data_IF_574998525532
#
_entry.id   IF_574998525532
#
_cell.length_a   1.000
_cell.length_b   1.000
_cell.length_c   1.000
_cell.angle_alpha   90.00
_cell.angle_beta   90.00
_cell.angle_gamma   90.00
#
_symmetry.space_group_name_H-M   'P 1'
#
loop_
_entity.id
_entity.type
_entity.pdbx_description
1 polymer ?
#
# COMPACT_ATOMS: atom_id res chain seq x y z
N UNK A 1 -9.21 -2.41 -8.08
CA UNK A 1 -9.87 -2.06 -7.03
C UNK A 1 -9.17 -1.10 -6.12
N UNK A 2 -9.32 0.01 -5.93
CA UNK A 2 -8.88 0.77 -4.60
C UNK A 2 -8.69 2.39 -5.97
N UNK A 3 -8.26 3.49 -4.76
CA UNK A 3 -8.38 5.09 -4.95
C UNK A 3 -7.27 5.89 -5.13
N UNK A 4 -6.06 4.87 -4.80
CA UNK A 4 -4.73 5.63 -4.79
C UNK A 4 -3.89 5.82 -6.15
N UNK A 5 -3.01 6.29 -6.14
CA UNK A 5 -2.14 6.69 -7.17
C UNK A 5 -1.83 5.23 -8.23
N UNK A 6 -1.41 4.24 -7.53
CA UNK A 6 -0.75 2.80 -7.50
C UNK A 6 -2.33 1.95 -8.35
N UNK A 7 -3.45 2.25 -7.91
CA UNK A 7 -5.23 2.00 -8.66
C UNK A 7 -4.82 2.57 -10.00
N UNK A 8 -4.51 4.23 -10.21
CA UNK A 8 -4.73 5.21 -11.18
C UNK A 8 -3.49 4.79 -12.19
N UNK A 9 -2.61 4.39 -11.94
CA UNK A 9 -0.92 3.93 -12.75
C UNK A 9 -1.47 2.67 -13.19
N UNK A 10 -2.30 1.84 -12.98
CA UNK A 10 -2.77 0.61 -13.32
C UNK A 10 -4.06 0.58 -14.18
N UNK A 11 -5.12 1.21 -13.75
CA UNK A 11 -6.04 2.03 -14.49
C UNK A 11 -5.22 2.31 -16.68
N UNK A 12 -4.77 3.23 -16.05
CA UNK A 12 -4.07 3.93 -17.31
C UNK A 12 -3.40 2.72 -18.28
N UNK A 13 -2.43 2.00 -17.37
CA UNK A 13 -2.05 0.70 -18.15
C UNK A 13 -2.65 -0.53 -18.78
N UNK A 14 -3.33 -0.46 -17.91
CA UNK A 14 -4.65 -1.26 -18.51
C UNK A 14 -5.82 -0.96 -19.35
N UNK A 15 -5.99 -0.35 -19.29
CA UNK A 15 -7.30 0.39 -20.43
C UNK A 15 -7.16 0.19 -21.69
N UNK A 16 -6.01 0.73 -22.18
CA UNK A 16 -6.17 0.35 -23.68
C UNK A 16 -5.59 -1.00 -24.07
N UNK A 17 -6.06 -1.85 -22.87
CA UNK A 17 -5.87 -3.38 -23.54
C UNK A 17 -7.34 -4.32 -23.08
N UNK A 18 -7.83 -3.57 -22.61
CA UNK A 18 -9.08 -4.25 -22.56
C UNK A 18 -10.18 -3.15 -22.87
N UNK A 19 -11.50 -4.40 -22.89
CA UNK A 19 -12.41 -3.84 -23.66
C UNK A 19 -13.35 -2.66 -22.85
N UNK A 20 -13.39 -3.50 -21.24
CA UNK A 20 -14.01 -2.39 -20.03
C UNK A 20 -13.26 -2.55 -18.64
N UNK A 21 -12.93 -1.48 -18.17
CA UNK A 21 -12.17 -1.66 -17.04
C UNK A 21 -13.27 -0.99 -16.00
N UNK A 22 -13.38 -1.62 -14.82
CA UNK A 22 -14.07 -1.18 -13.93
C UNK A 22 -13.58 -0.75 -12.49
N UNK A 23 -13.17 0.45 -12.49
CA UNK A 23 -12.68 1.08 -11.25
C UNK A 23 -13.52 1.39 -9.93
N UNK A 24 -13.32 0.19 -8.94
CA UNK A 24 -14.11 0.42 -7.68
C UNK A 24 -13.43 1.25 -6.42
N UNK A 25 -13.94 1.87 -6.05
CA UNK A 25 -13.30 2.60 -5.09
C UNK A 25 -14.11 2.67 -3.82
N UNK A 26 -14.20 2.68 -2.35
CA UNK A 26 -14.92 2.63 -1.21
C UNK A 26 -15.36 4.16 -0.87
N UNK A 27 -13.96 5.04 -1.21
CA UNK A 27 -14.59 6.93 -1.11
C UNK A 27 -15.64 7.72 -2.12
N UNK A 28 -15.96 8.82 -2.08
CA UNK A 28 -16.57 9.58 -2.85
C UNK A 28 -16.26 9.84 -4.42
N UNK A 29 -14.47 9.90 -3.76
CA UNK A 29 -13.97 9.73 -5.12
C UNK A 29 -12.74 9.88 -5.34
N UNK A 30 -12.19 10.28 -6.36
CA UNK A 30 -10.10 10.22 -6.29
C UNK A 30 -9.66 11.03 -5.59
N UNK A 31 -9.90 12.08 -5.36
CA UNK A 31 -9.16 13.53 -5.19
C UNK A 31 -9.02 13.48 -3.97
N UNK A 32 -9.22 12.50 -2.95
CA UNK A 32 -8.54 12.56 -1.49
C UNK A 32 -7.16 11.66 -1.72
N UNK A 33 -6.92 10.65 -2.28
CA UNK A 33 -5.84 10.08 -2.42
C UNK A 33 -4.91 9.70 -3.75
N UNK A 34 -5.31 10.22 -4.54
CA UNK A 34 -5.35 9.93 -6.17
C UNK A 34 -4.35 11.64 -7.04
N UNK A 35 -3.20 11.67 -7.70
CA UNK A 35 -2.71 12.71 -7.97
C UNK A 35 -3.51 13.31 -9.28
N UNK A 36 -3.98 14.71 -9.37
CA UNK A 36 -5.13 15.52 -10.28
C UNK A 36 -4.54 14.80 -11.62
N UNK A 37 -3.08 14.52 -12.08
CA UNK A 37 -3.05 14.12 -13.62
C UNK A 37 -3.30 12.51 -14.01
N UNK A 38 -3.50 11.61 -12.80
CA UNK A 38 -4.15 10.94 -13.19
C UNK A 38 -5.59 10.58 -13.24
N UNK A 39 -6.38 11.64 -12.25
CA UNK A 39 -7.47 11.71 -12.48
C UNK A 39 -7.94 11.96 -13.93
N UNK A 40 -7.46 13.09 -14.05
CA UNK A 40 -7.24 13.93 -15.52
C UNK A 40 -7.47 12.77 -16.61
N UNK A 41 -6.60 12.22 -16.57
CA UNK A 41 -6.18 10.95 -17.45
C UNK A 41 -7.09 9.99 -17.68
N UNK A 42 -7.73 9.43 -16.49
CA UNK A 42 -8.69 8.46 -16.12
C UNK A 42 -10.26 8.75 -16.48
N UNK A 43 -10.47 10.01 -16.49
CA UNK A 43 -11.63 10.54 -17.42
C UNK A 43 -11.90 10.87 -18.79
N UNK A 44 -10.25 10.70 -19.23
CA UNK A 44 -10.13 10.72 -20.68
C UNK A 44 -10.57 9.32 -21.46
N UNK A 45 -10.50 8.34 -20.40
CA UNK A 45 -10.46 7.02 -21.17
C UNK A 45 -11.91 6.41 -21.26
N UNK A 46 -12.57 6.04 -22.61
CA UNK A 46 -13.67 5.90 -22.97
C UNK A 46 -14.33 4.55 -22.10
N UNK A 47 -13.44 3.56 -22.14
CA UNK A 47 -13.90 2.53 -21.31
C UNK A 47 -13.84 1.98 -20.27
N UNK A 48 -13.29 3.23 -19.30
CA UNK A 48 -13.32 3.17 -17.88
C UNK A 48 -14.58 3.50 -17.24
N UNK A 49 -15.20 2.80 -16.35
CA UNK A 49 -16.17 2.96 -15.46
C UNK A 49 -15.58 3.14 -14.10
N UNK A 50 -16.12 4.10 -13.62
CA UNK A 50 -15.70 4.97 -12.00
C UNK A 50 -16.77 3.98 -11.38
N UNK A 51 -16.75 3.74 -10.33
CA UNK A 51 -18.03 2.91 -9.03
C UNK A 51 -17.10 3.56 -7.86
N UNK A 52 -17.87 5.19 -7.36
CA UNK A 52 -17.57 5.51 -6.24
C UNK A 52 -18.59 4.88 -5.27
N UNK A 53 -17.80 5.28 -3.63
CA UNK A 53 -18.07 4.61 -2.45
C UNK A 53 -19.12 2.57 -2.65
N UNK A 54 -18.32 2.37 -3.77
CA UNK A 54 -18.66 1.19 -3.68
C UNK A 54 -17.43 0.52 -3.62
N UNK A 55 -17.92 -0.89 -2.89
CA UNK A 55 -16.94 -2.42 -2.50
C UNK A 55 -17.47 -3.35 -3.15
N UNK A 56 -16.24 -4.55 -3.43
CA UNK A 56 -16.36 -5.88 -3.77
C UNK A 56 -16.80 -6.74 -2.63
N UNK A 57 -18.36 -7.28 -2.62
CA UNK A 57 -18.28 -8.32 -1.38
C UNK A 57 -18.02 -9.43 -1.56
N UNK A 58 -18.12 -9.90 -2.74
CA UNK A 58 -18.63 -11.13 -3.50
C UNK A 58 -17.58 -11.41 -4.98
N UNK A 59 -17.14 -12.71 -5.07
CA UNK A 59 -16.37 -13.15 -6.55
C UNK A 59 -17.19 -14.37 -7.12
N UNK A 60 -17.57 -14.53 -8.04
CA UNK A 60 -18.04 -15.80 -8.86
C UNK A 60 -16.91 -16.39 -9.70
N UNK A 61 -17.30 -17.55 -10.01
CA UNK A 61 -16.65 -18.75 -10.87
C UNK A 61 -15.72 -19.86 -10.22
N UNK A 62 -14.91 -20.64 -10.30
CA UNK A 62 -14.30 -22.18 -10.23
C UNK A 62 -12.75 -22.04 -10.87
N UNK A 63 -12.31 -23.46 -10.46
CA UNK A 63 -10.96 -23.57 -10.88
C UNK A 63 -10.72 -24.03 -12.10
N UNK A 64 -11.96 -24.40 -12.74
CA UNK A 64 -11.82 -25.02 -13.83
C UNK A 64 -12.26 -23.59 -14.88
N UNK A 65 -13.25 -22.44 -14.63
CA UNK A 65 -13.62 -21.09 -15.28
C UNK A 65 -12.92 -20.08 -15.24
N UNK A 66 -11.91 -19.88 -13.93
CA UNK A 66 -11.50 -18.86 -13.21
C UNK A 66 -12.46 -18.40 -12.20
N UNK A 67 -12.29 -16.41 -12.53
CA UNK A 67 -12.91 -15.28 -11.79
C UNK A 67 -13.97 -15.53 -13.20
N UNK A 68 -15.46 -14.93 -13.33
CA UNK A 68 -16.33 -14.75 -14.10
C UNK A 68 -16.93 -13.65 -13.69
N UNK A 69 -17.45 -13.44 -12.56
CA UNK A 69 -17.84 -11.91 -12.15
C UNK A 69 -17.73 -11.80 -10.83
N UNK A 70 -18.07 -10.26 -10.18
CA UNK A 70 -17.89 -9.63 -8.42
C UNK A 70 -19.20 -9.44 -8.66
N UNK A 71 -19.61 -9.44 -7.41
CA UNK A 71 -20.61 -8.51 -6.99
C UNK A 71 -19.76 -7.28 -6.03
N UNK A 72 -20.75 -5.85 -6.60
CA UNK A 72 -20.60 -4.89 -6.06
C UNK A 72 -21.34 -4.62 -5.42
N UNK A 73 -21.33 -3.82 -4.36
CA UNK A 73 -22.13 -3.59 -3.23
C UNK A 73 -22.21 -1.46 -3.08
N UNK A 74 -23.08 -1.01 -3.26
CA UNK A 74 -23.29 0.59 -2.89
C UNK A 74 -23.29 0.92 -1.38
N UNK A 75 -22.05 1.56 -1.05
CA UNK A 75 -22.43 1.49 0.54
C UNK A 75 -23.82 2.58 1.21
N UNK A 76 -23.87 3.66 0.08
CA UNK A 76 -24.57 4.36 0.66
C UNK A 76 -26.27 3.65 0.99
N UNK A 77 -26.90 2.98 -0.24
CA UNK A 77 -27.84 2.16 -0.34
C UNK A 77 -27.74 0.96 0.25
N UNK A 78 -26.92 0.32 0.41
CA UNK A 78 -26.55 -1.42 0.24
C UNK A 78 -27.07 -2.40 -0.74
N UNK A 79 -27.17 -1.65 -1.78
CA UNK A 79 -27.67 -2.51 -3.14
C UNK A 79 -26.35 -2.85 -3.72
N UNK A 80 -26.58 -3.87 -4.53
CA UNK A 80 -25.65 -5.15 -5.33
C UNK A 80 -25.91 -5.23 -6.25
N UNK A 81 -25.37 -5.46 -7.22
CA UNK A 81 -25.05 -5.56 -8.54
C UNK A 81 -24.21 -6.61 -9.09
N UNK A 82 -24.04 -7.44 -9.87
CA UNK A 82 -23.09 -8.35 -10.64
C UNK A 82 -22.71 -8.15 -11.82
N UNK A 83 -21.34 -7.74 -11.80
CA UNK A 83 -20.58 -7.23 -12.87
C UNK A 83 -20.03 -8.74 -13.59
N UNK A 84 -20.02 -8.75 -14.71
CA UNK A 84 -19.17 -9.90 -15.30
C UNK A 84 -17.65 -9.43 -15.88
N UNK A 85 -16.69 -10.23 -15.01
CA UNK A 85 -15.16 -9.63 -15.22
C UNK A 85 -14.22 -11.11 -15.24
N UNK A 86 -13.24 -11.06 -15.66
CA UNK A 86 -12.30 -12.05 -16.04
C UNK A 86 -11.04 -11.84 -14.47
N UNK A 87 -10.78 -10.63 -14.65
CA UNK A 87 -9.61 -9.94 -13.61
C UNK A 87 -10.07 -9.61 -12.64
N UNK A 88 -8.93 -9.30 -11.33
CA UNK A 88 -9.44 -8.07 -10.36
C UNK A 88 -8.49 -8.24 -9.98
N UNK A 89 -7.80 -6.95 -10.21
CA UNK A 89 -6.33 -5.90 -9.12
C UNK A 89 -6.87 -5.27 -7.99
N UNK A 90 -6.17 -5.40 -6.88
CA UNK A 90 -6.34 -5.15 -5.77
C UNK A 90 -5.38 -4.36 -5.48
N UNK A 91 -5.35 -2.83 -5.26
CA UNK A 91 -4.88 -1.46 -4.94
C UNK A 91 -5.13 -1.03 -3.45
N UNK A 92 -4.96 -1.66 -2.42
CA UNK A 92 -5.81 -1.65 -1.70
C UNK A 92 -4.83 -0.96 0.02
N UNK A 93 -3.57 -1.30 -0.80
CA UNK A 93 -2.75 -1.18 0.79
C UNK A 93 -2.10 -2.38 0.56
N UNK A 94 -1.25 -2.33 1.83
CA UNK A 94 -1.11 -3.84 2.81
C UNK A 94 -0.73 -3.80 3.63
N UNK A 95 -1.56 -4.56 4.73
CA UNK A 95 -0.57 -4.47 6.53
C UNK A 95 0.50 -5.20 6.40
N UNK A 96 1.58 -4.46 7.46
CA UNK A 96 2.67 -4.68 7.68
C UNK A 96 2.57 -6.64 7.98
N UNK A 97 3.51 -7.46 7.87
CA UNK A 97 3.61 -8.83 8.36
C UNK A 97 4.52 -8.77 9.76
N UNK A 98 4.17 -7.75 10.78
CA UNK A 98 4.98 -7.41 12.25
C UNK A 98 4.68 -8.48 13.19
N UNK A 99 3.62 -9.47 13.11
CA UNK A 99 3.34 -10.10 14.49
C UNK A 99 4.33 -10.80 14.42
N UNK A 100 5.36 -11.40 14.05
CA UNK A 100 6.31 -12.00 14.72
C UNK A 100 7.16 -11.79 15.57
N UNK A 101 7.36 -10.17 15.41
CA UNK A 101 8.25 -9.15 15.96
C UNK A 101 8.19 -8.90 17.75
N UNK A 102 6.34 -9.46 18.03
CA UNK A 102 6.78 -10.04 19.47
C UNK A 102 6.81 -8.45 20.40
N UNK A 103 6.35 -7.65 20.44
CA UNK A 103 6.90 -6.14 20.73
C UNK A 103 8.14 -6.09 21.02
N UNK A 104 8.69 -6.76 20.10
CA UNK A 104 10.22 -6.39 20.14
C UNK A 104 11.21 -5.27 19.37
N UNK A 105 10.30 -4.80 18.99
CA UNK A 105 10.45 -3.29 18.39
C UNK A 105 8.86 -2.32 18.34
N UNK A 106 9.25 -1.27 18.81
CA UNK A 106 7.91 0.02 18.54
C UNK A 106 7.53 -0.29 16.98
N UNK A 107 6.02 -0.32 17.21
CA UNK A 107 5.31 -0.34 15.98
C UNK A 107 3.88 0.65 15.86
N UNK A 108 3.57 1.43 14.80
CA UNK A 108 2.50 2.13 15.30
C UNK A 108 1.38 1.96 15.20
N UNK A 109 0.07 2.60 15.30
CA UNK A 109 -1.07 2.40 15.17
C UNK A 109 -1.90 1.37 14.08
N UNK A 110 -1.04 1.07 13.10
CA UNK A 110 -0.88 0.41 11.78
C UNK A 110 -0.55 -0.78 11.68
N UNK A 111 0.98 -1.26 12.98
CA UNK A 111 1.54 -2.35 12.66
C UNK A 111 2.98 -2.12 11.90
N UNK A 112 3.25 -0.99 11.44
CA UNK A 112 3.93 -0.48 10.61
C UNK A 112 5.33 -0.24 11.48
N UNK A 113 6.57 -0.42 11.65
CA UNK A 113 7.66 -0.80 12.46
C UNK A 113 8.45 0.92 12.19
N UNK A 114 8.34 1.32 13.70
CA UNK A 114 8.91 3.05 14.08
C UNK A 114 10.27 3.22 13.88
N UNK A 115 10.71 3.72 13.22
CA UNK A 115 12.34 4.28 13.38
C UNK A 115 12.75 5.91 13.49
N UNK A 116 13.81 5.85 13.91
CA UNK A 116 14.26 7.31 13.94
C UNK A 116 13.71 8.10 15.79
N UNK A 117 14.35 9.41 15.41
CA UNK A 117 13.87 10.05 16.73
C UNK A 117 12.32 9.91 17.10
N UNK A 118 11.07 9.21 16.66
CA UNK A 118 9.77 8.79 16.76
C UNK A 118 10.01 7.44 17.88
N UNK A 119 10.71 6.72 17.62
CA UNK A 119 11.22 5.63 18.48
C UNK A 119 11.51 6.52 19.74
N UNK A 120 10.54 6.06 21.26
CA UNK A 120 11.53 6.57 22.27
C UNK A 120 12.33 5.01 23.11
N UNK A 121 13.47 4.43 22.32
CA UNK A 121 14.25 3.66 22.70
C UNK A 121 15.48 4.52 23.79
N UNK A 122 15.64 3.64 25.22
CA UNK A 122 16.49 4.07 26.15
C UNK A 122 17.67 4.03 25.84
N UNK A 123 18.69 4.51 24.55
CA UNK A 123 19.86 4.32 24.10
C UNK A 123 20.35 5.50 24.78
N UNK A 124 21.72 4.80 24.94
CA UNK A 124 22.54 6.27 25.52
C UNK A 124 23.44 6.64 24.60
N UNK A 125 22.87 6.53 23.23
CA UNK A 125 23.27 7.72 21.83
C UNK A 125 22.17 8.34 21.55
N UNK A 126 22.32 9.32 19.92
CA UNK A 126 20.79 9.51 19.20
C UNK A 126 20.70 8.44 18.86
N UNK A 127 19.47 7.97 18.50
CA UNK A 127 18.78 7.21 17.84
C UNK A 127 18.99 7.38 16.12
N UNK A 128 19.48 6.53 15.33
CA UNK A 128 19.85 6.66 13.90
C UNK A 128 18.59 7.09 13.10
N UNK A 129 18.62 7.28 11.80
CA UNK A 129 16.78 7.80 11.11
C UNK A 129 16.20 6.12 10.73
N UNK A 130 17.07 5.50 10.08
CA UNK A 130 16.81 4.26 10.13
C UNK A 130 16.54 3.12 11.30
N UNK A 131 17.26 3.29 12.36
CA UNK A 131 17.23 2.64 13.74
C UNK A 131 15.95 2.28 14.26
N UNK A 132 15.33 1.31 15.00
CA UNK A 132 14.33 1.38 15.35
C UNK A 132 14.63 1.54 17.12
N UNK A 133 13.42 1.24 17.70
CA UNK A 133 13.16 1.46 19.60
C UNK A 133 14.19 0.44 19.85
N UNK A 134 14.83 -0.36 18.99
CA UNK A 134 15.85 -1.25 19.80
C UNK A 134 16.98 -0.69 19.27
N UNK A 135 18.28 -0.49 19.69
CA UNK A 135 19.64 -0.35 19.56
C UNK A 135 20.08 -1.48 18.39
N UNK A 136 21.26 -0.71 17.72
CA UNK A 136 21.35 -1.59 16.56
C UNK A 136 20.45 -2.72 15.80
N UNK A 137 19.36 -2.34 15.82
CA UNK A 137 18.13 -2.65 15.08
C UNK A 137 17.55 -1.96 14.15
N UNK A 138 17.70 -2.27 13.06
CA UNK A 138 17.07 -1.05 11.67
C UNK A 138 16.11 -1.87 10.93
N UNK A 139 15.28 -0.86 10.68
CA UNK A 139 14.09 -1.42 9.56
C UNK A 139 13.79 -0.35 8.22
N UNK A 140 13.69 -1.02 7.26
CA UNK A 140 13.74 -0.37 5.79
C UNK A 140 12.45 -0.96 4.82
N UNK A 141 12.67 -0.10 4.02
CA UNK A 141 11.00 -0.21 2.77
C UNK A 141 10.07 -0.21 3.57
N UNK A 142 9.07 -0.96 3.07
CA UNK A 142 7.93 -1.02 3.16
C UNK A 142 7.06 -1.42 4.54
N UNK A 143 7.78 -1.93 5.29
CA UNK A 143 7.57 -2.50 6.69
C UNK A 143 8.32 -1.18 7.57
N UNK A 144 8.45 -0.24 7.45
CA UNK A 144 8.99 0.96 8.33
C UNK A 144 7.58 2.14 8.10
N UNK A 145 7.38 2.61 9.25
CA UNK A 145 6.29 3.59 9.11
C UNK A 145 6.41 5.03 8.67
N UNK A 146 5.34 5.42 7.89
CA UNK A 146 5.98 6.70 6.88
C UNK A 146 6.94 6.57 6.24
N UNK A 147 7.25 5.60 5.53
CA UNK A 147 7.70 5.70 3.98
C UNK A 147 7.23 5.22 2.89
N UNK A 148 7.97 5.63 1.81
CA UNK A 148 7.39 5.56 0.52
C UNK A 148 6.84 4.32 -0.22
N UNK A 149 5.94 3.48 0.08
CA UNK A 149 5.64 2.39 -0.36
C UNK A 149 6.05 2.29 -2.12
N UNK A 150 7.47 2.28 -2.47
CA UNK A 150 7.85 2.14 -3.99
C UNK A 150 9.08 0.88 -3.55
N UNK A 151 9.36 0.38 -4.78
CA UNK A 151 10.70 -0.02 -5.05
C UNK A 151 11.71 0.70 -5.16
N UNK A 152 12.24 1.80 -5.43
CA UNK A 152 13.22 2.68 -5.65
C UNK A 152 13.12 2.94 -4.60
N UNK A 153 12.08 3.64 -3.50
CA UNK A 153 12.86 4.38 -2.28
C UNK A 153 13.07 3.03 -1.68
N UNK A 154 12.68 1.92 -1.08
CA UNK A 154 12.86 0.87 -0.35
C UNK A 154 14.79 0.51 -0.97
N UNK A 155 14.54 0.50 -2.18
CA UNK A 155 16.45 0.25 -2.29
C UNK A 155 17.25 1.11 -1.89
N UNK A 156 16.46 2.57 -2.46
CA UNK A 156 17.61 3.62 -1.82
C UNK A 156 17.30 3.78 -0.10
N UNK A 157 16.46 3.56 0.94
CA UNK A 157 16.42 3.10 2.42
C UNK A 157 17.73 2.09 2.20
N UNK A 158 17.58 0.73 1.75
CA UNK A 158 18.97 -0.38 1.98
C UNK A 158 20.22 0.13 1.65
N UNK A 159 20.22 0.87 0.42
CA UNK A 159 22.10 1.83 0.14
C UNK A 159 21.99 2.73 1.54
N UNK A 160 20.73 3.37 2.22
CA UNK A 160 21.22 4.67 3.35
C UNK A 160 21.48 3.90 4.23
N UNK A 161 21.04 2.62 5.13
CA UNK A 161 21.21 1.81 5.90
C UNK A 161 22.35 1.47 6.16
N UNK A 162 23.24 1.22 5.60
CA UNK A 162 24.51 0.77 5.58
C UNK A 162 25.60 1.72 6.14
N UNK A 163 26.01 3.11 6.35
CA UNK A 163 26.47 3.82 6.80
C UNK A 163 26.38 4.09 8.21
N UNK A 164 24.61 4.01 8.04
CA UNK A 164 24.24 3.83 9.83
C UNK A 164 24.55 2.76 10.64
N UNK A 165 24.64 1.40 9.42
CA UNK A 165 24.76 -0.06 10.75
C UNK A 165 26.63 0.11 10.81
N UNK A 166 26.83 0.47 10.12
CA UNK A 166 28.67 0.65 9.81
C UNK A 166 28.86 1.73 11.44
N UNK A 167 27.95 2.64 11.54
CA UNK A 167 28.49 3.61 13.03
C UNK A 167 28.43 2.95 13.65
N UNK A 168 26.95 1.85 14.10
CA UNK A 168 26.69 1.37 15.04
C UNK A 168 27.76 0.28 15.60
N UNK A 169 28.36 -0.15 14.81
CA UNK A 169 29.40 -1.13 14.97
C UNK A 169 30.53 -0.82 15.51
N UNK A 170 30.75 0.31 14.52
CA UNK A 170 32.43 0.79 15.27
C UNK A 170 32.27 1.73 16.62
N UNK A 171 31.21 1.95 17.31
CA UNK A 171 31.32 2.85 18.00
C UNK A 171 30.78 1.29 19.53
N UNK A 172 30.86 0.20 19.08
CA UNK A 172 30.51 -0.75 20.03
C UNK A 172 32.14 -1.02 20.54
N UNK A 173 32.50 -1.14 21.64
CA UNK A 173 34.03 -1.52 21.86
C UNK A 173 33.73 -3.09 21.70
N UNK A 174 34.91 -3.61 21.13
CA UNK A 174 34.85 -5.37 21.55
C UNK A 174 35.12 -5.85 22.63
#
# INVERSE_FOLDING_TARGET
MGGGNSAGQAVVFLAPKVKRLHLVVRGSGLEASMSRYLIDRIAALPNVELHTGTEVVALEGDESTGLTAAVFRERATGATHTCSLRHLFLFIGADPNTSWLNHCVALDNKGFVVTGGNSTGGASRPILFLETSRPGVFAIGDVRAGSTKRVAAAVGEGAAVVPEIHHVVAAEPG
#
